data_IF_036786729751
#
_entry.id   IF_036786729751
#
_cell.length_a   1.000
_cell.length_b   1.000
_cell.length_c   1.000
_cell.angle_alpha   90.00
_cell.angle_beta   90.00
_cell.angle_gamma   90.00
#
_symmetry.space_group_name_H-M   'P 1'
#
loop_
_entity.id
_entity.type
_entity.pdbx_description
1 polymer ?
#
# COMPACT_ATOMS: atom_id res chain seq x y z
N UNK A 1 -8.83 -17.42 -22.67
CA UNK A 1 -9.17 -16.82 -21.17
C UNK A 1 -7.92 -16.89 -20.32
N UNK A 2 -7.73 -15.66 -20.04
CA UNK A 2 -6.40 -15.38 -18.88
C UNK A 2 -7.10 -15.26 -17.60
N UNK A 3 -6.30 -16.56 -17.00
CA UNK A 3 -6.44 -16.58 -15.07
C UNK A 3 -6.03 -15.22 -14.54
N UNK A 4 -7.11 -15.05 -13.88
CA UNK A 4 -6.54 -13.87 -12.73
C UNK A 4 -5.68 -13.62 -11.91
N UNK A 5 -4.16 -12.92 -12.07
CA UNK A 5 -3.18 -13.50 -11.39
C UNK A 5 -3.51 -12.74 -9.84
N UNK A 6 -4.63 -12.83 -9.54
CA UNK A 6 -4.99 -11.71 -8.12
C UNK A 6 -4.19 -12.48 -6.67
N UNK A 7 -3.33 -11.70 -6.09
CA UNK A 7 -2.81 -12.48 -5.07
C UNK A 7 -4.26 -12.63 -4.18
N UNK A 8 -3.75 -13.80 -3.32
CA UNK A 8 -5.24 -14.28 -2.08
C UNK A 8 -5.48 -13.00 -1.61
N UNK A 9 -4.60 -12.37 -0.28
CA UNK A 9 -4.26 -11.25 0.33
C UNK A 9 -5.33 -10.06 -0.26
N UNK A 10 -4.55 -9.44 -2.04
CA UNK A 10 -5.39 -8.31 -2.36
C UNK A 10 -6.92 -8.89 -2.56
N UNK A 11 -7.25 -9.70 -2.57
CA UNK A 11 -8.93 -10.48 -2.41
C UNK A 11 -9.32 -10.28 -1.54
N UNK A 12 -8.46 -10.78 -0.46
CA UNK A 12 -9.56 -10.94 0.83
C UNK A 12 -9.78 -9.38 1.60
N UNK A 13 -8.44 -8.48 1.39
CA UNK A 13 -8.48 -6.83 1.61
C UNK A 13 -9.17 -6.10 1.06
N UNK A 14 -9.54 -6.35 -0.04
CA UNK A 14 -10.70 -5.81 -1.31
C UNK A 14 -12.45 -6.73 -0.18
N UNK A 15 -12.69 -7.61 -0.45
CA UNK A 15 -13.64 -7.94 0.22
C UNK A 15 -14.07 -7.77 1.67
N UNK A 16 -12.90 -7.38 2.38
CA UNK A 16 -13.23 -7.11 3.74
C UNK A 16 -13.27 -5.47 3.87
N UNK A 17 -12.90 -4.68 2.35
CA UNK A 17 -13.02 -3.49 2.53
C UNK A 17 -14.75 -3.31 1.88
N UNK A 18 -15.34 -4.04 1.12
CA UNK A 18 -16.42 -3.68 0.21
C UNK A 18 -17.58 -4.03 1.79
N UNK A 19 -17.17 -4.88 2.80
CA UNK A 19 -17.95 -5.26 4.48
C UNK A 19 -18.08 -3.33 4.87
N UNK A 20 -16.92 -3.15 4.98
CA UNK A 20 -16.41 -2.21 5.93
C UNK A 20 -17.37 -0.94 4.86
N UNK A 21 -17.48 -0.44 4.02
CA UNK A 21 -18.34 0.40 3.14
C UNK A 21 -19.45 0.71 3.39
N UNK A 22 -20.12 -0.81 3.48
CA UNK A 22 -21.75 -1.21 3.89
C UNK A 22 -21.90 -1.21 5.17
N UNK A 23 -20.95 -0.68 5.87
CA UNK A 23 -21.41 -0.46 7.22
C UNK A 23 -20.68 -1.35 8.62
N UNK A 24 -20.85 -2.87 8.45
CA UNK A 24 -19.87 -3.79 8.77
C UNK A 24 -18.74 -3.68 9.15
N UNK A 25 -18.35 -4.02 10.37
CA UNK A 25 -17.28 -4.00 10.95
C UNK A 25 -15.77 -4.20 10.05
N UNK A 26 -15.04 -4.03 10.50
CA UNK A 26 -13.06 -4.49 9.30
C UNK A 26 -12.83 -5.69 10.74
N UNK A 27 -12.81 -7.11 9.68
CA UNK A 27 -12.45 -8.00 10.86
C UNK A 27 -10.61 -8.30 11.02
N UNK A 28 -10.40 -7.56 10.81
CA UNK A 28 -8.62 -7.29 11.49
C UNK A 28 -8.34 -6.15 11.98
N UNK A 29 -7.16 -6.43 12.93
CA UNK A 29 -7.03 -5.45 13.56
C UNK A 29 -6.49 -4.03 13.04
N UNK A 30 -6.97 -2.69 13.07
CA UNK A 30 -6.52 -1.65 12.22
C UNK A 30 -6.66 -0.28 13.04
N UNK A 31 -5.50 0.49 12.43
CA UNK A 31 -5.50 1.76 13.00
C UNK A 31 -6.51 2.54 11.60
N UNK A 32 -7.91 3.73 12.37
CA UNK A 32 -8.22 4.74 11.89
C UNK A 32 -7.51 5.44 11.91
N UNK A 33 -6.89 6.09 10.65
CA UNK A 33 -5.70 7.38 10.54
C UNK A 33 -6.63 8.64 10.34
N UNK A 34 -6.94 9.53 10.92
CA UNK A 34 -7.04 11.11 9.92
C UNK A 34 -5.94 11.49 9.30
N UNK A 35 -6.42 11.97 8.21
CA UNK A 35 -5.14 12.34 7.41
C UNK A 35 -5.51 13.68 6.57
N UNK A 36 -4.79 13.94 5.88
CA UNK A 36 -4.69 15.69 5.31
C UNK A 36 -5.76 14.96 4.03
N UNK A 37 -6.41 15.60 3.55
CA UNK A 37 -8.16 15.85 2.35
C UNK A 37 -7.21 16.16 0.90
N UNK A 38 -5.48 16.74 0.83
CA UNK A 38 -5.14 16.93 -0.42
C UNK A 38 -4.01 16.46 -0.58
N UNK A 39 -3.27 15.62 0.40
CA UNK A 39 -1.89 14.92 0.52
C UNK A 39 -2.26 13.63 1.06
N UNK A 40 -3.23 13.19 1.61
CA UNK A 40 -3.69 11.87 2.25
C UNK A 40 -2.67 11.43 3.76
N UNK A 41 -2.50 10.53 3.29
CA UNK A 41 -1.46 9.45 3.96
C UNK A 41 0.18 9.74 3.41
N UNK A 42 0.21 10.43 3.08
CA UNK A 42 1.17 10.60 1.83
C UNK A 42 2.08 12.25 2.75
N UNK A 43 1.58 12.74 3.59
CA UNK A 43 1.89 13.92 4.37
C UNK A 43 3.13 12.94 5.45
N UNK A 44 3.12 11.71 6.14
CA UNK A 44 3.28 11.28 7.04
C UNK A 44 4.72 10.19 5.79
N UNK A 45 5.85 10.37 6.74
CA UNK A 45 7.22 9.70 6.61
C UNK A 45 6.71 7.89 7.09
N UNK A 46 7.33 6.78 6.94
CA UNK A 46 6.88 5.59 7.51
C UNK A 46 7.35 5.20 8.93
N UNK A 47 7.87 6.39 9.49
CA UNK A 47 8.62 6.67 10.83
C UNK A 47 7.41 7.14 11.60
N UNK A 48 6.62 7.76 10.88
CA UNK A 48 5.86 8.60 11.55
C UNK A 48 4.61 8.30 11.78
N UNK A 49 4.30 7.27 10.88
CA UNK A 49 2.93 6.21 10.24
C UNK A 49 3.17 5.02 11.67
N UNK A 50 4.34 4.79 11.75
CA UNK A 50 4.88 3.60 12.54
C UNK A 50 4.71 4.18 14.08
N UNK A 51 4.93 4.99 14.54
CA UNK A 51 4.76 6.02 15.78
C UNK A 51 3.40 6.30 16.25
N UNK A 52 2.42 6.77 15.07
CA UNK A 52 1.13 6.95 15.39
C UNK A 52 0.23 5.68 15.16
N UNK A 53 0.88 4.50 15.10
CA UNK A 53 0.05 3.29 14.91
C UNK A 53 0.09 2.27 15.82
N UNK A 54 -0.93 1.71 16.69
CA UNK A 54 -0.48 0.73 17.39
C UNK A 54 -0.62 -0.42 16.52
N UNK A 55 0.81 -0.94 16.08
CA UNK A 55 0.82 -2.45 16.00
C UNK A 55 1.67 -3.19 16.35
N UNK A 56 1.16 -4.61 16.03
CA UNK A 56 2.15 -5.75 16.93
C UNK A 56 3.10 -6.07 16.35
N UNK A 57 3.69 -5.65 14.76
CA UNK A 57 4.35 -6.19 14.35
C UNK A 57 5.28 -4.71 13.62
N UNK A 58 6.41 -4.47 13.90
CA UNK A 58 7.02 -3.72 13.26
C UNK A 58 7.34 -3.13 11.75
N UNK A 59 7.05 -4.24 10.76
CA UNK A 59 7.11 -4.48 9.52
C UNK A 59 6.05 -4.32 8.82
N UNK A 60 4.82 -4.28 9.52
CA UNK A 60 3.58 -3.96 8.76
C UNK A 60 2.80 -2.85 9.63
N UNK A 61 1.47 -2.24 8.93
CA UNK A 61 0.51 -1.63 9.65
C UNK A 61 -0.89 -1.77 8.69
N UNK A 62 -1.60 -1.71 9.36
CA UNK A 62 -3.12 -2.04 8.45
C UNK A 62 -4.08 -0.34 8.60
N UNK A 63 -3.84 0.04 8.08
CA UNK A 63 -5.05 1.81 7.95
C UNK A 63 -6.24 1.32 7.44
N UNK A 64 -7.09 2.48 8.10
CA UNK A 64 -8.26 3.17 7.29
C UNK A 64 -8.31 4.41 7.68
N UNK A 65 -8.14 4.79 6.05
CA UNK A 65 -8.18 6.08 6.22
C UNK A 65 -9.45 7.26 5.26
N UNK A 66 -10.02 8.34 5.94
CA UNK A 66 -11.23 8.89 5.33
C UNK A 66 -10.26 10.09 4.10
N UNK A 67 -10.30 9.64 2.68
CA UNK A 67 -10.12 10.65 1.93
C UNK A 67 -9.97 10.69 0.60
N UNK A 68 -10.60 11.43 -0.06
CA UNK A 68 -10.76 11.94 -1.58
C UNK A 68 -9.43 11.30 -2.59
N UNK A 69 -9.82 10.10 -3.19
CA UNK A 69 -8.55 9.53 -3.87
C UNK A 69 -8.16 10.29 -5.20
N UNK A 70 -8.79 11.35 -5.91
CA UNK A 70 -9.10 12.17 -6.83
C UNK A 70 -8.11 13.36 -6.24
N UNK A 71 -7.94 13.78 -5.46
CA UNK A 71 -7.55 14.81 -4.73
C UNK A 71 -5.59 14.17 -4.15
N UNK A 72 -5.87 13.23 -3.96
CA UNK A 72 -4.05 12.31 -2.99
C UNK A 72 -3.47 12.79 -4.63
N UNK A 73 -2.59 13.91 -4.07
CA UNK A 73 -1.60 14.49 -4.71
C UNK A 73 -0.11 13.82 -3.99
N UNK A 74 0.89 14.35 -4.75
CA UNK A 74 2.54 13.31 -4.16
C UNK A 74 3.11 14.67 -3.13
N UNK A 75 2.95 14.36 -2.21
CA UNK A 75 3.79 15.24 -1.18
C UNK A 75 5.20 15.19 -1.28
N UNK A 76 5.64 16.22 -1.58
CA UNK A 76 7.41 16.45 -1.48
C UNK A 76 7.97 17.72 -1.27
N UNK A 77 7.64 17.80 -0.26
CA UNK A 77 8.17 19.05 0.74
C UNK A 77 9.50 19.49 0.43
N UNK A 78 10.31 20.49 0.14
CA UNK A 78 11.72 21.10 0.68
C UNK A 78 12.13 20.48 1.74
N UNK A 79 11.36 20.29 2.78
CA UNK A 79 11.57 20.45 4.55
C UNK A 79 11.55 18.49 4.27
N UNK A 80 10.71 18.20 4.07
CA UNK A 80 10.28 16.59 3.78
C UNK A 80 11.48 15.63 3.74
N UNK A 81 12.02 14.69 4.40
CA UNK A 81 13.04 13.72 3.94
C UNK A 81 12.73 12.89 2.78
N UNK A 82 11.76 13.03 2.63
CA UNK A 82 11.43 12.12 1.77
C UNK A 82 9.76 12.17 0.99
N UNK A 83 9.19 11.02 0.49
CA UNK A 83 8.18 11.54 -0.29
C UNK A 83 7.54 10.20 -0.80
N UNK A 84 6.13 9.58 -0.91
CA UNK A 84 5.55 8.56 -1.18
C UNK A 84 5.45 8.77 -3.24
N UNK A 85 6.01 7.93 -3.48
CA UNK A 85 5.60 7.43 -5.41
C UNK A 85 5.02 6.74 -5.55
N UNK A 86 3.84 6.97 -6.65
CA UNK A 86 3.16 5.62 -6.88
C UNK A 86 3.74 5.10 -8.07
N UNK A 87 3.42 3.73 -8.26
CA UNK A 87 3.41 2.96 -9.84
C UNK A 87 2.64 3.64 -10.48
N UNK A 88 3.26 3.97 -11.55
CA UNK A 88 2.07 4.03 -12.52
C UNK A 88 0.87 3.56 -13.02
N UNK A 89 0.90 1.49 -12.73
CA UNK A 89 0.20 0.96 -13.30
C UNK A 89 -0.96 1.19 -12.07
N UNK A 90 -2.24 0.70 -11.97
CA UNK A 90 -3.28 0.14 -11.03
C UNK A 90 -3.34 -0.58 -11.44
N UNK A 91 -3.50 -2.02 -10.20
CA UNK A 91 -3.99 -3.85 -10.26
C UNK A 91 -5.37 -3.06 -9.90
N UNK A 92 -6.39 -3.45 -10.72
CA UNK A 92 -8.08 -4.38 -11.33
C UNK A 92 -8.01 -5.44 -10.20
N UNK A 93 -9.11 -5.22 -9.48
CA UNK A 93 -9.58 -6.54 -8.40
C UNK A 93 -10.76 -6.59 -9.05
N UNK A 94 -11.08 -8.22 -9.11
CA UNK A 94 -12.53 -8.64 -9.66
C UNK A 94 -13.07 -9.58 -8.80
N UNK A 95 -14.72 -9.44 -8.16
CA UNK A 95 -15.38 -10.31 -7.52
C UNK A 95 -15.10 -11.88 -8.58
N UNK A 96 -15.99 -12.94 -8.00
CA UNK A 96 -16.16 -14.25 -8.23
C UNK A 96 -16.53 -14.25 -9.84
N UNK A 97 -17.95 -13.01 -10.03
CA UNK A 97 -18.43 -12.97 -11.13
C UNK A 97 -18.05 -11.71 -12.17
N UNK A 98 -16.69 -11.88 -11.99
CA UNK A 98 -15.87 -11.32 -12.88
C UNK A 98 -16.10 -9.67 -12.89
N UNK A 99 -17.28 -9.27 -11.92
CA UNK A 99 -17.51 -7.60 -11.76
C UNK A 99 -16.30 -6.85 -11.43
N UNK A 100 -16.08 -5.88 -11.36
CA UNK A 100 -14.72 -4.92 -10.91
C UNK A 100 -15.03 -4.23 -9.47
N UNK A 101 -14.50 -4.67 -8.44
CA UNK A 101 -14.60 -4.21 -7.16
C UNK A 101 -14.24 -2.93 -7.05
N UNK A 102 -12.91 -2.79 -7.68
CA UNK A 102 -11.94 -1.66 -6.78
C UNK A 102 -10.52 -1.49 -7.38
N UNK A 103 -9.44 -0.68 -7.45
CA UNK A 103 -8.28 -1.05 -7.62
C UNK A 103 -7.14 -1.14 -6.33
N UNK A 104 -5.81 -1.27 -6.80
CA UNK A 104 -5.02 -0.76 -5.90
C UNK A 104 -3.61 -0.03 -6.20
N UNK A 105 -3.67 0.56 -5.71
CA UNK A 105 -2.43 1.66 -5.89
C UNK A 105 -1.57 1.66 -4.62
N UNK A 106 -0.12 1.03 -5.66
CA UNK A 106 1.20 0.89 -4.99
C UNK A 106 2.01 2.02 -4.91
N UNK A 107 2.44 2.27 -3.85
CA UNK A 107 3.15 3.73 -3.56
C UNK A 107 4.42 3.26 -3.01
N UNK A 108 6.00 3.51 -3.20
CA UNK A 108 6.97 3.60 -2.67
C UNK A 108 7.47 4.46 -1.88
N UNK A 109 8.27 4.79 -0.74
CA UNK A 109 8.72 5.68 -0.47
C UNK A 109 10.03 6.37 -0.52
N UNK A 110 10.51 6.69 -1.13
CA UNK A 110 11.59 7.29 -1.93
C UNK A 110 12.12 8.36 -0.52
N UNK A 111 13.75 8.69 -0.08
CA UNK A 111 14.39 10.09 0.49
C UNK A 111 15.37 10.28 -0.39
N UNK A 112 15.82 11.37 0.14
CA UNK A 112 17.38 11.76 -0.57
C UNK A 112 18.03 11.40 0.83
N UNK A 113 19.27 11.04 0.35
CA UNK A 113 20.37 10.80 1.08
C UNK A 113 20.83 11.89 1.38
N UNK A 114 21.02 12.71 2.72
CA UNK A 114 21.59 14.38 2.48
C UNK A 114 22.84 13.85 3.56
N UNK A 115 23.11 12.97 3.82
CA UNK A 115 24.29 12.13 5.05
C UNK A 115 25.67 13.64 5.20
N UNK A 116 25.60 14.54 4.42
CA UNK A 116 26.78 15.17 3.90
C UNK A 116 26.85 16.54 4.09
N UNK A 117 25.09 17.26 4.36
CA UNK A 117 24.70 18.36 4.22
C UNK A 117 24.38 19.26 2.69
N UNK A 118 24.24 17.60 2.02
CA UNK A 118 24.45 19.09 0.28
C UNK A 118 22.84 18.57 0.28
N UNK A 119 22.57 19.66 -1.07
CA UNK A 119 21.57 19.99 -1.58
C UNK A 119 20.89 18.53 -1.79
N UNK A 120 19.03 18.40 -2.18
CA UNK A 120 18.10 17.74 -2.70
C UNK A 120 18.97 17.35 -4.02
N UNK A 121 18.87 16.03 -4.54
CA UNK A 121 19.18 16.05 -6.07
C UNK A 121 18.73 14.62 -6.51
N UNK A 122 18.41 14.54 -7.92
CA UNK A 122 17.67 13.22 -8.40
C UNK A 122 18.87 12.10 -7.97
N UNK A 123 19.91 12.46 -8.12
CA UNK A 123 21.33 11.09 -7.94
C UNK A 123 21.14 10.49 -7.11
N UNK A 124 21.16 11.30 -5.98
CA UNK A 124 20.61 11.55 -4.43
C UNK A 124 19.36 10.50 -3.70
N UNK A 125 18.65 10.46 -4.72
CA UNK A 125 17.03 9.62 -4.33
C UNK A 125 17.15 8.58 -4.42
N UNK A 126 17.06 7.93 -3.17
CA UNK A 126 16.79 6.59 -2.81
C UNK A 126 15.63 5.61 -2.60
N UNK A 127 15.30 4.99 -3.10
CA UNK A 127 14.12 3.88 -2.91
C UNK A 127 14.30 3.07 -1.29
N UNK A 128 13.35 3.46 -0.31
CA UNK A 128 13.52 3.00 0.44
C UNK A 128 12.88 1.47 0.56
N UNK A 129 12.91 0.39 1.69
CA UNK A 129 12.24 -0.65 1.67
C UNK A 129 10.62 -0.53 2.52
N UNK A 130 9.84 0.77 2.38
CA UNK A 130 8.58 0.86 2.74
C UNK A 130 7.95 1.16 1.90
N UNK A 131 6.93 0.60 1.65
CA UNK A 131 5.64 -0.10 0.67
C UNK A 131 4.37 0.40 0.76
N UNK A 132 3.71 1.34 0.35
CA UNK A 132 2.51 1.72 0.94
C UNK A 132 1.45 0.42 0.01
N UNK A 133 0.30 -0.14 0.07
CA UNK A 133 -1.14 -0.29 -1.08
C UNK A 133 -2.17 0.31 0.00
N UNK A 134 -2.67 1.08 -1.28
CA UNK A 134 -4.08 1.89 -1.14
C UNK A 134 -5.04 0.63 -1.81
N UNK A 135 -6.04 0.37 -1.42
CA UNK A 135 -7.00 -0.57 -1.31
C UNK A 135 -8.49 0.66 -2.12
N UNK A 136 -9.04 0.80 -2.77
CA UNK A 136 -10.62 1.50 -2.63
C UNK A 136 -11.41 0.80 -3.88
N UNK A 137 -12.56 0.86 -3.64
CA UNK A 137 -13.90 0.79 -4.33
C UNK A 137 -13.89 1.60 -5.14
N UNK A 138 -14.39 1.08 -6.63
CA UNK A 138 -15.39 1.46 -7.84
C UNK A 138 -16.51 2.31 -7.37
N UNK A 139 -16.87 3.34 -7.51
CA UNK A 139 -17.90 4.07 -7.30
C UNK A 139 -19.36 3.12 -8.21
N UNK A 140 -19.01 1.95 -8.79
CA UNK A 140 -19.98 1.54 -9.75
C UNK A 140 -19.94 0.17 -9.55
N UNK A 141 -19.41 -0.28 -8.34
CA UNK A 141 -19.82 -1.33 -7.53
C UNK A 141 -20.71 -1.80 -6.27
N UNK A 142 -20.88 -1.41 -5.93
CA UNK A 142 -22.27 -1.00 -4.44
C UNK A 142 -22.78 0.14 -4.91
N UNK A 143 -24.30 -0.16 -5.23
CA UNK A 143 -25.17 1.08 -5.19
C UNK A 143 -25.12 1.63 -4.14
N UNK A 144 -25.22 3.14 -4.51
CA UNK A 144 -25.03 4.31 -3.66
C UNK A 144 -26.16 4.25 -2.37
N UNK A 145 -27.27 3.73 -2.40
CA UNK A 145 -27.67 3.55 -1.07
C UNK A 145 -27.64 2.38 -0.27
N UNK A 146 -26.62 1.75 -0.51
CA UNK A 146 -25.74 0.49 0.15
C UNK A 146 -24.90 1.11 0.93
N UNK A 147 -24.17 2.33 0.14
CA UNK A 147 -22.59 2.93 1.16
C UNK A 147 -22.46 3.85 2.36
N UNK A 148 -22.41 3.40 3.30
CA UNK A 148 -22.59 3.96 4.75
C UNK A 148 -21.18 4.76 4.85
N UNK A 149 -19.84 4.41 4.42
CA UNK A 149 -18.84 5.30 4.30
C UNK A 149 -18.00 5.28 3.36
N UNK A 150 -18.01 6.94 2.96
CA UNK A 150 -17.75 7.54 1.85
C UNK A 150 -16.01 7.44 2.09
N UNK A 151 -15.59 7.50 0.73
CA UNK A 151 -13.63 7.84 0.51
C UNK A 151 -13.21 7.15 1.31
N UNK A 152 -13.38 6.21 1.82
CA UNK A 152 -12.75 4.57 2.59
C UNK A 152 -11.75 4.60 1.63
N UNK A 153 -10.26 4.75 2.17
CA UNK A 153 -9.03 3.93 1.28
C UNK A 153 -8.56 2.80 3.16
N UNK A 154 -8.26 1.76 2.39
CA UNK A 154 -7.91 0.94 3.15
C UNK A 154 -6.37 0.72 2.84
N UNK A 155 -5.31 1.33 4.03
CA UNK A 155 -3.52 1.22 3.38
C UNK A 155 -3.21 -0.05 3.90
N UNK A 156 -2.29 -0.82 3.07
CA UNK A 156 -1.21 -1.45 3.97
C UNK A 156 -0.29 -1.15 4.02
N UNK A 157 0.88 -0.64 5.16
CA UNK A 157 2.30 -0.86 4.89
C UNK A 157 2.85 -1.64 5.25
N UNK A 158 3.73 -1.63 4.37
CA UNK A 158 4.71 -3.09 4.47
C UNK A 158 6.11 -2.53 4.33
N UNK A 159 7.17 -3.11 5.49
CA UNK A 159 8.72 -2.91 4.76
C UNK A 159 9.19 -4.65 4.13
N UNK A 160 9.38 -4.01 2.84
CA UNK A 160 9.81 -5.28 2.37
C UNK A 160 11.34 -5.06 2.47
N UNK A 161 11.94 -6.73 2.05
CA UNK A 161 13.36 -6.79 1.89
C UNK A 161 13.90 -5.85 0.75
N UNK A 162 14.76 -5.25 1.21
CA UNK A 162 15.71 -4.49 0.29
C UNK A 162 16.72 -5.42 -1.26
N UNK A 163 15.78 -4.84 -1.74
CA UNK A 163 16.70 -5.24 -3.21
C UNK A 163 18.15 -5.10 -2.95
N UNK A 164 18.78 -5.92 -2.60
CA UNK A 164 20.14 -6.27 -2.53
C UNK A 164 21.01 -5.36 -3.88
N UNK A 165 21.02 -3.97 -3.46
CA UNK A 165 22.10 -3.49 -4.89
C UNK A 165 23.27 -4.08 -4.61
N UNK A 166 23.70 -4.87 -5.42
CA UNK A 166 25.00 -5.55 -6.04
C UNK A 166 24.93 -5.49 -7.13
N UNK A 167 25.85 -4.37 -7.67
CA UNK A 167 26.09 -3.87 -9.43
C UNK A 167 26.98 -5.35 -9.57
N UNK A 168 26.53 -6.48 -10.79
CA UNK A 168 27.59 -7.33 -11.45
C UNK A 168 26.44 -8.00 -12.57
N UNK A 169 27.09 -7.31 -13.47
CA UNK A 169 26.75 -7.52 -14.48
C UNK A 169 26.73 -9.51 -15.05
N UNK A 170 25.47 -9.82 -14.89
CA UNK A 170 25.51 -10.82 -16.64
C UNK A 170 24.38 -10.79 -16.98
N UNK A 171 23.74 -11.08 -18.35
CA UNK A 171 22.44 -12.08 -18.50
C UNK A 171 22.29 -13.19 -18.14
N UNK A 172 21.01 -13.52 -17.36
CA UNK A 172 20.20 -14.25 -18.22
C UNK A 172 19.00 -14.97 -17.13
N UNK A 173 17.83 -14.84 -17.66
CA UNK A 173 17.13 -15.78 -17.25
C UNK A 173 16.85 -16.59 -15.66
N UNK A 174 15.91 -16.10 -14.90
CA UNK A 174 15.37 -16.87 -13.94
C UNK A 174 14.06 -15.64 -13.18
N UNK A 175 12.80 -16.05 -13.91
CA UNK A 175 11.39 -15.25 -13.21
C UNK A 175 10.77 -15.96 -12.44
N UNK A 176 11.67 -16.83 -11.82
CA UNK A 176 10.87 -17.93 -10.79
C UNK A 176 11.51 -17.72 -9.27
N UNK A 177 12.25 -17.44 -8.83
CA UNK A 177 12.65 -17.29 -6.99
C UNK A 177 12.18 -16.44 -6.75
N UNK A 178 11.88 -15.11 -7.60
CA UNK A 178 10.96 -14.09 -6.86
C UNK A 178 10.07 -14.07 -6.62
N UNK A 179 9.12 -15.36 -7.26
CA UNK A 179 8.09 -15.70 -6.52
C UNK A 179 7.72 -16.74 -5.24
N UNK A 180 8.89 -17.25 -5.15
CA UNK A 180 8.61 -18.37 -4.25
C UNK A 180 9.03 -17.69 -2.64
N UNK A 181 9.87 -16.53 -2.91
CA UNK A 181 10.18 -15.59 -1.61
C UNK A 181 9.08 -14.95 -1.30
N UNK A 182 8.46 -14.49 -1.78
CA UNK A 182 6.92 -13.85 -1.58
C UNK A 182 6.06 -14.80 -0.79
N UNK A 183 5.97 -16.00 -1.13
CA UNK A 183 4.95 -17.19 -0.60
C UNK A 183 5.34 -17.70 0.92
N UNK A 184 6.81 -17.50 1.51
CA UNK A 184 7.49 -17.56 2.58
C UNK A 184 6.95 -16.36 3.83
N UNK A 185 6.84 -15.22 3.22
CA UNK A 185 6.27 -14.02 3.89
C UNK A 185 4.91 -13.93 3.94
N UNK A 186 4.30 -15.10 3.11
CA UNK A 186 2.51 -15.23 3.24
C UNK A 186 2.24 -15.97 4.08
N UNK A 187 3.01 -17.18 4.87
CA UNK A 187 2.76 -17.78 6.12
C UNK A 187 3.06 -16.98 7.62
N UNK A 188 3.99 -16.63 7.53
CA UNK A 188 4.36 -15.61 8.28
C UNK A 188 3.23 -14.34 8.61
N UNK A 189 2.98 -13.61 8.02
CA UNK A 189 1.70 -12.53 7.43
C UNK A 189 0.58 -13.81 7.74
N UNK A 190 -0.14 -14.52 7.40
CA UNK A 190 -1.35 -15.00 7.82
C UNK A 190 -1.46 -15.65 9.41
N UNK A 191 -0.02 -16.03 9.74
CA UNK A 191 -0.11 -16.65 10.94
C UNK A 191 0.08 -15.35 12.10
N UNK A 192 0.67 -13.90 12.23
CA UNK A 192 0.08 -13.21 12.54
C UNK A 192 -0.92 -12.39 12.52
N UNK A 193 -1.85 -12.57 11.20
CA UNK A 193 -3.24 -12.46 11.44
C UNK A 193 -4.18 -13.33 11.84
N UNK A 194 -3.93 -14.52 12.41
CA UNK A 194 -4.48 -15.09 13.09
C UNK A 194 -4.80 -15.72 15.00
N UNK A 195 -4.52 -14.20 14.96
CA UNK A 195 -4.47 -13.81 16.74
C UNK A 195 -5.14 -12.92 16.68
#
# INVERSE_FOLDING_TARGET
MGKSNDDPMDKEMMKNLVKYVIGKPFPRKHTIMDVDGVYGIRVFSPSQILESTNGTNNNTRLLITFQNRENCKIFASKEAPGFWKSTPKRKSIFDANKRHIGNIKISWYYYYNVDDGRDKSASRLRKSEWQIREYYLTSKYLPQNKVERKNVLLTLMIKTKAANNNNNNNNNDKSDDKMQRIILDKQEIMQCLQL
#
